data_IF_060710333866
#
_entry.id   IF_060710333866
#
_cell.length_a   1.000
_cell.length_b   1.000
_cell.length_c   1.000
_cell.angle_alpha   90.00
_cell.angle_beta   90.00
_cell.angle_gamma   90.00
#
_symmetry.space_group_name_H-M   'P 1'
#
loop_
_entity.id
_entity.type
_entity.pdbx_description
1 polymer ?
#
# COMPACT_ATOMS: atom_id res chain seq x y z
N UNK A 1 10.47 -10.20 4.54
CA UNK A 1 10.15 -9.52 3.21
C UNK A 1 10.36 -10.74 2.09
N UNK A 2 12.00 -11.26 2.08
CA UNK A 2 12.70 -11.89 1.61
C UNK A 2 12.19 -13.24 1.21
N UNK A 3 11.36 -13.95 2.03
CA UNK A 3 11.09 -15.31 2.02
C UNK A 3 9.24 -15.00 1.39
N UNK A 4 8.66 -13.76 1.31
CA UNK A 4 7.48 -13.29 0.63
C UNK A 4 7.75 -13.11 -0.80
N UNK A 5 8.84 -12.69 -1.45
CA UNK A 5 9.46 -12.38 -2.44
C UNK A 5 9.63 -13.91 -3.41
N UNK A 6 10.33 -14.42 -2.67
CA UNK A 6 10.61 -15.96 -3.01
C UNK A 6 8.83 -16.47 -3.49
N UNK A 7 7.69 -16.51 -2.25
CA UNK A 7 6.91 -17.12 -2.59
C UNK A 7 6.16 -17.09 -3.50
N UNK A 8 5.78 -15.18 -3.98
CA UNK A 8 5.65 -14.73 -4.86
C UNK A 8 5.82 -15.09 -6.60
N UNK A 9 7.31 -15.38 -6.43
CA UNK A 9 7.70 -15.88 -7.66
C UNK A 9 7.24 -17.40 -7.95
N UNK A 10 7.50 -18.19 -6.92
CA UNK A 10 7.29 -19.81 -7.33
C UNK A 10 5.80 -20.08 -7.17
N UNK A 11 4.80 -18.81 -6.22
CA UNK A 11 3.51 -19.37 -6.43
C UNK A 11 3.00 -18.81 -8.05
N UNK A 12 3.52 -18.51 -8.71
CA UNK A 12 3.13 -17.13 -10.23
C UNK A 12 3.75 -18.73 -11.11
N UNK A 13 4.80 -19.49 -10.83
CA UNK A 13 5.52 -20.71 -11.66
C UNK A 13 4.43 -22.01 -11.21
N UNK A 14 3.71 -21.94 -10.34
CA UNK A 14 2.66 -23.24 -9.98
C UNK A 14 1.81 -23.33 -11.05
N UNK A 15 2.07 -24.25 -11.27
CA UNK A 15 0.70 -25.10 -12.58
C UNK A 15 -0.05 -26.49 -12.30
N UNK A 16 -0.97 -27.06 -13.33
CA UNK A 16 -1.54 -28.22 -12.80
C UNK A 16 -0.47 -29.07 -12.99
N UNK A 17 0.48 -28.78 -13.61
CA UNK A 17 1.33 -30.18 -13.62
C UNK A 17 2.90 -30.45 -12.77
N UNK A 18 2.71 -28.93 -11.97
CA UNK A 18 4.07 -28.56 -11.17
C UNK A 18 3.41 -27.85 -10.19
N UNK A 19 3.17 -28.15 -9.05
CA UNK A 19 2.65 -27.46 -7.61
C UNK A 19 3.89 -27.01 -6.80
N UNK A 20 4.14 -25.52 -7.24
CA UNK A 20 4.92 -24.62 -6.58
C UNK A 20 4.45 -23.94 -5.11
N UNK A 21 3.89 -24.40 -4.74
CA UNK A 21 3.18 -23.62 -3.68
C UNK A 21 3.51 -23.41 -2.44
N UNK A 22 4.99 -24.32 -2.37
CA UNK A 22 6.25 -24.96 -1.08
C UNK A 22 6.23 -23.33 -0.15
N UNK A 23 6.92 -22.65 -1.10
CA UNK A 23 7.28 -21.19 -0.48
C UNK A 23 5.91 -20.35 0.59
N UNK A 24 4.43 -20.31 -0.36
CA UNK A 24 3.75 -19.95 0.27
C UNK A 24 3.31 -20.06 1.67
N UNK A 25 3.01 -18.37 2.18
CA UNK A 25 2.78 -19.27 3.42
C UNK A 25 1.28 -19.94 3.92
N UNK A 26 1.41 -20.76 5.18
CA UNK A 26 0.66 -21.84 5.39
C UNK A 26 -0.32 -20.69 6.64
N UNK A 27 -1.06 -21.82 6.54
CA UNK A 27 -2.68 -21.31 7.84
C UNK A 27 -3.60 -20.99 6.56
N UNK A 28 -4.94 -20.38 7.37
CA UNK A 28 -6.25 -19.79 6.92
C UNK A 28 -6.19 -18.70 6.16
N UNK A 29 -5.17 -18.60 6.82
CA UNK A 29 -5.16 -16.53 6.60
C UNK A 29 -3.98 -16.23 5.94
N UNK A 30 -3.65 -17.67 5.14
CA UNK A 30 -2.92 -17.24 3.57
C UNK A 30 -3.09 -16.64 2.52
N UNK A 31 -3.17 -16.01 1.98
CA UNK A 31 -2.91 -15.08 0.66
C UNK A 31 -2.91 -16.39 -0.78
N UNK A 32 -2.39 -17.35 -0.11
CA UNK A 32 -2.22 -18.40 -1.36
C UNK A 32 -3.35 -19.75 -0.94
N UNK A 33 -3.91 -20.12 -2.27
CA UNK A 33 -5.74 -20.46 -2.10
C UNK A 33 -5.28 -22.03 -1.75
N UNK A 34 -4.45 -21.93 -2.57
CA UNK A 34 -3.70 -23.80 -2.13
C UNK A 34 -3.23 -24.36 -0.52
N UNK A 35 -2.19 -23.24 -0.32
CA UNK A 35 -2.18 -23.18 1.28
C UNK A 35 -3.61 -23.25 2.08
N UNK A 36 -4.26 -22.11 2.27
CA UNK A 36 -5.74 -22.28 2.52
C UNK A 36 -6.40 -23.23 2.67
N UNK A 37 -6.67 -24.33 1.64
CA UNK A 37 -7.36 -24.99 1.13
C UNK A 37 -6.88 -26.56 1.60
N UNK A 38 -5.31 -26.32 1.67
CA UNK A 38 -5.13 -27.38 2.59
C UNK A 38 -4.91 -27.05 3.98
N UNK A 39 -4.97 -25.83 4.92
CA UNK A 39 -5.35 -26.05 6.05
C UNK A 39 -6.67 -26.00 6.68
N UNK A 40 -7.66 -26.02 5.51
CA UNK A 40 -9.27 -26.38 5.52
C UNK A 40 -9.58 -27.71 5.18
N UNK A 41 -8.28 -28.70 4.71
CA UNK A 41 -9.14 -29.78 4.78
C UNK A 41 -9.84 -29.97 3.29
N UNK A 42 -9.85 -29.04 2.89
CA UNK A 42 -10.33 -29.22 1.43
C UNK A 42 -9.53 -29.28 -0.22
N UNK A 43 -9.95 -29.59 -0.94
CA UNK A 43 -9.45 -30.12 -1.82
C UNK A 43 -9.20 -28.64 -3.24
N UNK A 44 -8.14 -28.29 -3.03
CA UNK A 44 -7.48 -27.70 -4.57
C UNK A 44 -6.94 -28.16 -5.49
N UNK A 45 -7.72 -27.26 -6.70
CA UNK A 45 -7.40 -27.93 -7.91
C UNK A 45 -6.76 -26.76 -8.89
N UNK A 46 -5.62 -27.00 -9.13
CA UNK A 46 -4.61 -26.05 -9.69
C UNK A 46 -4.77 -25.49 -11.17
N UNK A 47 -5.16 -24.47 -11.63
CA UNK A 47 -6.35 -24.06 -12.93
C UNK A 47 -4.86 -23.24 -13.68
N UNK A 48 -3.84 -22.82 -13.36
CA UNK A 48 -3.10 -22.16 -13.62
C UNK A 48 -2.44 -22.91 -14.58
N UNK A 49 -2.07 -22.63 -15.84
CA UNK A 49 -0.93 -23.28 -17.15
C UNK A 49 0.59 -23.06 -16.18
N UNK A 50 1.04 -22.01 -15.39
CA UNK A 50 2.06 -21.58 -14.95
C UNK A 50 2.91 -20.66 -16.18
N UNK A 51 3.84 -20.47 -15.59
CA UNK A 51 4.46 -19.86 -16.44
C UNK A 51 5.62 -20.60 -17.71
N UNK A 52 6.04 -19.82 -18.79
CA UNK A 52 7.31 -21.12 -19.75
C UNK A 52 8.17 -20.53 -19.15
N UNK A 53 9.31 -21.92 -19.08
CA UNK A 53 10.64 -22.31 -18.76
C UNK A 53 11.16 -21.32 -19.17
N UNK A 54 11.36 -20.38 -20.56
CA UNK A 54 11.87 -19.07 -20.93
C UNK A 54 11.80 -17.89 -20.34
N UNK A 55 10.61 -17.73 -19.56
CA UNK A 55 9.95 -16.62 -18.88
C UNK A 55 9.90 -16.76 -17.61
N UNK A 56 9.94 -17.69 -16.91
CA UNK A 56 10.81 -18.62 -15.56
C UNK A 56 12.14 -17.85 -15.32
N UNK A 57 12.67 -18.68 -16.22
CA UNK A 57 14.33 -18.25 -16.04
C UNK A 57 15.00 -16.72 -16.40
N UNK A 58 14.25 -15.94 -17.03
CA UNK A 58 14.32 -14.54 -16.99
C UNK A 58 14.25 -13.94 -15.96
N UNK A 59 12.89 -13.86 -15.52
CA UNK A 59 11.76 -12.96 -14.07
C UNK A 59 12.58 -14.19 -13.14
N UNK A 60 13.19 -15.13 -12.54
CA UNK A 60 14.19 -15.36 -11.76
C UNK A 60 15.11 -14.41 -11.17
N UNK A 61 15.80 -13.81 -12.26
CA UNK A 61 16.29 -12.83 -11.46
C UNK A 61 16.44 -11.63 -11.30
N UNK A 62 15.53 -10.57 -11.54
CA UNK A 62 14.73 -9.47 -11.34
C UNK A 62 14.35 -10.40 -9.45
N UNK A 63 13.77 -11.14 -9.86
CA UNK A 63 12.61 -11.58 -8.18
C UNK A 63 14.21 -11.51 -6.91
N UNK A 64 15.56 -12.22 -7.13
CA UNK A 64 16.72 -12.58 -6.82
C UNK A 64 16.95 -11.00 -6.27
N UNK A 65 17.00 -9.90 -7.26
CA UNK A 65 17.44 -8.96 -6.98
C UNK A 65 16.50 -8.11 -6.23
N UNK A 66 15.07 -8.62 -6.39
CA UNK A 66 14.29 -7.96 -4.95
C UNK A 66 14.15 -8.75 -4.29
N UNK A 67 15.35 -9.73 -3.75
CA UNK A 67 15.48 -9.97 -2.64
C UNK A 67 16.60 -9.41 -1.75
N UNK A 68 16.96 -8.42 -2.31
CA UNK A 68 18.39 -7.78 -1.72
C UNK A 68 18.08 -6.75 -0.24
N UNK A 69 18.40 -7.01 0.91
CA UNK A 69 18.04 -6.78 1.88
C UNK A 69 18.11 -5.28 1.73
N UNK A 70 19.34 -4.13 1.19
CA UNK A 70 18.96 -3.26 1.28
C UNK A 70 18.32 -2.16 0.41
N UNK A 71 17.74 -2.93 -0.31
CA UNK A 71 16.20 -2.29 -1.27
C UNK A 71 15.12 -2.93 -0.16
N UNK A 72 15.36 -4.07 -0.07
CA UNK A 72 14.07 -4.65 0.94
C UNK A 72 13.72 -3.48 2.28
N UNK A 73 14.79 -2.80 3.13
CA UNK A 73 15.04 -2.07 4.12
C UNK A 73 14.49 -0.78 3.60
N UNK A 74 14.35 -0.65 2.77
CA UNK A 74 13.58 0.76 2.43
C UNK A 74 12.35 0.66 2.28
N UNK A 75 11.76 -0.59 1.51
CA UNK A 75 10.10 -1.03 1.88
C UNK A 75 9.54 -0.60 3.46
N UNK A 76 10.39 -1.12 4.47
CA UNK A 76 10.10 -1.23 5.93
C UNK A 76 9.76 0.48 6.47
N UNK A 77 10.16 1.40 5.54
CA UNK A 77 10.07 2.66 5.85
C UNK A 77 8.55 3.08 5.33
N UNK A 78 8.11 2.43 4.60
CA UNK A 78 6.22 2.90 4.26
C UNK A 78 6.63 4.09 2.72
N UNK A 79 7.36 4.64 2.49
CA UNK A 79 8.15 5.98 1.81
C UNK A 79 8.27 5.17 0.31
N UNK A 80 7.13 4.02 -0.16
CA UNK A 80 7.39 3.44 -1.48
C UNK A 80 5.92 3.88 -2.21
N UNK A 81 4.98 5.09 -1.58
CA UNK A 81 4.04 5.28 -1.90
C UNK A 81 4.62 6.47 -2.89
N UNK A 82 4.30 6.71 -4.27
CA UNK A 82 4.47 7.53 -5.05
C UNK A 82 4.46 8.81 -4.39
N UNK A 83 4.95 9.80 -4.22
CA UNK A 83 4.96 10.64 -3.40
C UNK A 83 3.57 11.82 -4.47
N UNK A 84 3.20 11.84 -5.40
CA UNK A 84 2.65 12.10 -6.29
C UNK A 84 1.07 11.56 -6.61
N UNK A 85 0.88 10.59 -6.18
CA UNK A 85 -0.26 9.69 -5.84
C UNK A 85 -0.51 9.58 -4.72
N UNK A 86 0.25 9.67 -3.40
CA UNK A 86 0.05 9.62 -2.25
C UNK A 86 -0.53 11.65 -1.81
N UNK A 87 0.37 12.52 -2.18
CA UNK A 87 -0.18 13.83 -2.46
C UNK A 87 -1.61 14.19 -2.66
N UNK A 88 -1.73 13.19 -3.72
CA UNK A 88 -3.34 13.57 -5.17
C UNK A 88 -4.12 12.71 -4.31
N UNK A 89 -4.19 11.60 -3.93
CA UNK A 89 -4.90 11.01 -2.64
C UNK A 89 -5.62 12.01 -1.67
N UNK A 90 -4.20 12.65 -1.15
CA UNK A 90 -5.09 13.10 -0.05
C UNK A 90 -5.57 14.78 -0.74
N UNK A 91 -5.34 15.49 -2.33
CA UNK A 91 -6.10 15.98 -2.90
C UNK A 91 -8.00 15.73 -3.37
N UNK A 92 -7.92 14.44 -3.31
CA UNK A 92 -9.12 14.27 -3.89
C UNK A 92 -10.14 13.82 -2.58
N UNK A 93 -9.70 13.87 -1.49
CA UNK A 93 -10.22 13.58 -0.35
C UNK A 93 -11.00 15.01 0.32
N UNK A 94 -10.53 16.34 -0.43
CA UNK A 94 -10.76 18.02 0.11
C UNK A 94 -11.92 18.17 -1.25
N UNK A 95 -11.02 18.15 -2.66
CA UNK A 95 -11.70 18.50 -4.12
C UNK A 95 -11.86 17.27 -4.76
N UNK A 96 -13.41 17.57 -5.25
CA UNK A 96 -14.05 16.46 -6.08
C UNK A 96 -13.01 16.09 -7.72
N UNK A 97 -12.66 14.97 -7.67
CA UNK A 97 -12.30 15.27 -9.27
C UNK A 97 -12.83 15.19 -10.45
N UNK A 98 -14.19 14.46 -10.45
CA UNK A 98 -15.14 14.34 -11.35
C UNK A 98 -15.98 15.48 -12.03
N UNK A 99 -16.09 16.52 -10.93
CA UNK A 99 -16.87 17.97 -10.94
C UNK A 99 -15.55 19.14 -10.88
N UNK A 100 -16.35 20.33 -11.71
CA UNK A 100 -15.80 21.69 -11.60
C UNK A 100 -15.82 22.32 -10.45
N UNK A 101 -15.01 22.89 -10.13
CA UNK A 101 -14.52 23.24 -8.95
C UNK A 101 -14.01 24.83 -9.32
N UNK A 102 -14.44 26.07 -8.70
CA UNK A 102 -14.06 27.42 -9.30
C UNK A 102 -12.89 27.40 -8.60
N UNK A 103 -11.98 28.06 -9.08
CA UNK A 103 -10.52 28.97 -9.36
C UNK A 103 -10.21 28.64 -7.11
N UNK A 104 -10.69 29.74 -6.80
CA UNK A 104 -11.23 29.99 -5.17
C UNK A 104 -10.82 28.84 -4.66
N UNK A 105 -11.58 27.60 -4.50
CA UNK A 105 -11.91 26.24 -4.06
C UNK A 105 -10.87 25.77 -4.33
N UNK A 106 -10.64 26.09 -5.70
CA UNK A 106 -9.44 24.91 -5.70
C UNK A 106 -8.14 24.78 -4.96
N UNK A 107 -7.51 26.78 -5.22
CA UNK A 107 -6.83 26.99 -4.69
C UNK A 107 -6.71 26.66 -3.16
N UNK A 108 -7.86 27.05 -2.30
CA UNK A 108 -8.05 27.07 -1.12
C UNK A 108 -7.86 25.16 -0.80
N UNK A 109 -8.59 24.18 -1.12
CA UNK A 109 -8.52 23.00 -0.84
C UNK A 109 -6.95 22.47 -1.71
N UNK A 110 -6.48 22.93 -2.43
CA UNK A 110 -4.89 22.44 -2.38
C UNK A 110 -3.91 23.03 -1.21
N UNK A 111 -3.94 23.91 -1.08
CA UNK A 111 -3.31 24.76 0.26
C UNK A 111 -3.31 23.40 1.66
N UNK A 112 -4.86 23.31 1.76
CA UNK A 112 -5.13 22.54 2.70
C UNK A 112 -4.40 21.22 2.46
N UNK A 113 -4.63 20.47 1.39
CA UNK A 113 -4.02 19.13 0.75
C UNK A 113 -2.21 19.20 0.96
N UNK A 114 -1.87 20.30 0.86
CA UNK A 114 -0.23 20.74 1.14
C UNK A 114 0.02 20.97 2.76
N UNK A 115 -0.92 21.04 3.68
CA UNK A 115 -0.70 20.85 4.73
C UNK A 115 -0.59 20.01 5.45
N UNK A 116 -2.19 19.06 5.02
CA UNK A 116 -2.54 17.58 5.50
C UNK A 116 -1.39 16.91 5.15
N UNK A 117 -0.77 17.11 3.96
CA UNK A 117 0.07 16.26 3.66
C UNK A 117 1.65 16.23 3.86
N UNK A 118 1.83 17.35 4.53
CA UNK A 118 3.58 17.33 5.09
C UNK A 118 3.64 17.84 6.42
N UNK A 119 2.26 18.14 6.90
CA UNK A 119 2.78 18.63 8.20
C UNK A 119 1.26 17.49 9.17
N UNK A 120 0.57 16.81 8.29
CA UNK A 120 -0.86 16.14 9.18
C UNK A 120 -2.15 17.27 9.75
N UNK A 121 -2.95 16.87 10.43
CA UNK A 121 -4.09 17.50 10.98
C UNK A 121 -3.33 18.67 11.84
N UNK A 122 -2.25 18.71 12.43
CA UNK A 122 -1.22 19.21 13.43
C UNK A 122 -0.83 20.57 12.62
N UNK A 123 -0.82 20.47 11.74
CA UNK A 123 -0.56 21.69 10.44
C UNK A 123 -1.47 22.56 10.37
N UNK A 124 -3.30 22.27 10.19
CA UNK A 124 -4.77 23.18 10.41
C UNK A 124 -4.15 24.79 11.47
N UNK A 125 -3.79 23.56 12.84
CA UNK A 125 -3.74 24.85 13.84
C UNK A 125 -2.76 26.18 13.55
N UNK A 126 -2.13 26.60 12.94
CA UNK A 126 -1.78 27.86 12.67
C UNK A 126 -2.79 28.41 12.00
N UNK A 127 -3.24 28.00 11.03
CA UNK A 127 -4.23 28.39 9.95
C UNK A 127 -5.52 28.86 10.88
N UNK A 128 -6.07 28.06 12.24
CA UNK A 128 -7.17 28.29 13.01
C UNK A 128 -6.58 29.59 13.65
N UNK A 129 -5.67 29.79 14.49
CA UNK A 129 -5.37 30.32 15.08
C UNK A 129 -5.25 31.55 14.59
N UNK A 130 -4.61 32.13 13.18
CA UNK A 130 -4.59 33.20 12.17
C UNK A 130 -6.18 33.72 12.10
N UNK A 131 -7.26 32.58 11.51
CA UNK A 131 -8.68 32.95 11.26
C UNK A 131 -9.36 33.38 12.39
N UNK A 132 -8.45 33.06 14.11
CA UNK A 132 -9.39 33.77 14.90
C UNK A 132 -10.66 32.59 15.22
N UNK A 133 -10.07 31.09 14.88
CA UNK A 133 -10.91 29.80 14.79
C UNK A 133 -10.73 29.14 16.49
N UNK A 134 -11.45 29.00 17.07
CA UNK A 134 -11.32 28.40 18.50
C UNK A 134 -10.67 27.02 18.40
N UNK A 135 -9.75 26.61 18.90
CA UNK A 135 -9.21 25.33 19.02
C UNK A 135 -9.54 24.67 20.32
N UNK A 136 -10.53 23.74 20.49
CA UNK A 136 -10.84 23.00 21.97
C UNK A 136 -9.76 22.05 22.39
N UNK A 137 -9.73 21.52 23.49
CA UNK A 137 -8.92 20.56 23.53
C UNK A 137 -9.30 19.54 22.96
N UNK A 138 -10.66 18.72 22.29
CA UNK A 138 -10.90 18.07 21.88
C UNK A 138 -10.71 17.65 20.39
N UNK A 139 -10.75 18.90 19.56
CA UNK A 139 -9.88 18.88 18.09
C UNK A 139 -8.23 19.10 18.16
N UNK A 140 -7.44 19.38 18.97
CA UNK A 140 -6.06 18.43 19.85
C UNK A 140 -6.14 17.30 19.79
N UNK A 141 -6.53 16.79 20.43
CA UNK A 141 -6.54 15.12 20.88
C UNK A 141 -6.72 14.71 19.75
N UNK A 142 -8.18 14.88 19.05
CA UNK A 142 -8.15 14.14 17.78
C UNK A 142 -7.14 14.40 16.73
N UNK A 143 -6.94 15.33 16.75
CA UNK A 143 -6.20 15.36 15.74
C UNK A 143 -4.60 14.96 15.78
N UNK A 144 -3.95 14.82 17.27
CA UNK A 144 -2.82 14.05 17.71
C UNK A 144 -3.00 12.48 17.49
N UNK A 145 -4.34 12.16 17.65
CA UNK A 145 -4.87 10.67 17.34
C UNK A 145 -4.65 10.30 16.10
N UNK A 146 -5.26 11.11 14.93
CA UNK A 146 -4.92 10.82 13.46
C UNK A 146 -3.47 10.99 12.60
N UNK A 147 -2.88 11.69 13.05
CA UNK A 147 -1.39 12.00 12.52
C UNK A 147 -0.63 11.03 13.13
N UNK A 148 -0.98 10.63 14.52
CA UNK A 148 -0.17 8.83 14.78
C UNK A 148 -0.80 7.71 14.08
N UNK A 149 -1.74 7.53 13.32
CA UNK A 149 -2.12 6.62 12.60
C UNK A 149 -1.46 6.76 11.26
N UNK A 150 -0.92 7.99 10.80
CA UNK A 150 -0.67 7.98 9.66
C UNK A 150 0.69 7.55 9.55
#
# INVERSE_FOLDING_TARGET
MQSAVIAAFFHCCSSNRNLMHGQCPDGKDSWCRYRRALSDKKHYLEKSPGLPNSVMKVIKATYLELCDKNLLKKCLHGMTQNNNESFNNVLWTILPKETFVQQKTLFLGSYIAVLLFNSGYLGLLPTFNYLKIPIVPLTLKKYMGIDKEL
#
